data_IF_635274704774
#
_entry.id   IF_635274704774
#
_cell.length_a   1.000
_cell.length_b   1.000
_cell.length_c   1.000
_cell.angle_alpha   90.00
_cell.angle_beta   90.00
_cell.angle_gamma   90.00
#
_symmetry.space_group_name_H-M   'P 1'
#
loop_
_entity.id
_entity.type
_entity.pdbx_description
1 polymer ?
#
# COMPACT_ATOMS: atom_id res chain seq x y z
N UNK A 1 13.39 7.85 -5.07
CA UNK A 1 13.68 8.57 -6.45
C UNK A 1 13.64 7.95 -7.64
N UNK A 2 12.25 7.35 -8.01
CA UNK A 2 11.93 6.74 -9.42
C UNK A 2 12.23 8.02 -10.51
N UNK A 3 13.39 7.12 -11.33
CA UNK A 3 13.82 8.08 -12.44
C UNK A 3 13.26 7.63 -13.60
N UNK A 4 12.92 8.10 -14.23
CA UNK A 4 12.16 8.39 -15.62
C UNK A 4 12.82 7.46 -16.95
N UNK A 5 12.34 6.59 -17.13
CA UNK A 5 12.04 6.30 -18.81
C UNK A 5 10.66 7.38 -19.36
N UNK A 6 11.34 7.86 -20.84
CA UNK A 6 10.45 8.04 -21.43
C UNK A 6 10.30 7.28 -22.55
N UNK A 7 8.87 6.68 -23.08
CA UNK A 7 8.42 6.22 -24.31
C UNK A 7 8.91 6.25 -25.14
N UNK A 8 9.64 5.44 -25.97
CA UNK A 8 9.98 6.05 -27.31
C UNK A 8 11.47 6.43 -28.27
N UNK A 9 12.43 6.59 -27.33
CA UNK A 9 13.73 7.44 -27.57
C UNK A 9 15.02 6.24 -27.15
N UNK A 10 15.01 5.41 -27.72
CA UNK A 10 16.79 5.10 -28.05
C UNK A 10 16.94 4.43 -26.60
N UNK A 11 17.27 3.28 -26.00
CA UNK A 11 17.63 2.28 -25.42
C UNK A 11 19.32 2.79 -24.75
N UNK A 12 19.93 3.31 -25.47
CA UNK A 12 21.41 3.73 -24.98
C UNK A 12 21.57 4.83 -23.83
N UNK A 13 21.04 5.64 -24.53
CA UNK A 13 21.00 7.35 -23.38
C UNK A 13 20.78 7.62 -22.36
N UNK A 14 19.51 6.49 -22.07
CA UNK A 14 19.10 6.66 -20.63
C UNK A 14 19.79 5.47 -19.83
N UNK A 15 19.72 4.47 -20.30
CA UNK A 15 20.96 3.89 -19.70
C UNK A 15 22.14 4.13 -19.19
N UNK A 16 22.78 5.31 -20.27
CA UNK A 16 24.11 5.57 -19.62
C UNK A 16 23.92 6.54 -18.68
N UNK A 17 22.85 7.18 -18.85
CA UNK A 17 22.97 8.33 -17.46
C UNK A 17 22.69 7.78 -16.33
N UNK A 18 21.58 6.95 -16.16
CA UNK A 18 21.64 5.94 -14.98
C UNK A 18 22.79 4.87 -14.29
N UNK A 19 23.50 4.32 -15.22
CA UNK A 19 24.97 3.88 -15.30
C UNK A 19 25.91 5.17 -14.45
N UNK A 20 25.82 6.13 -15.16
CA UNK A 20 26.67 7.59 -14.66
C UNK A 20 26.19 7.73 -13.16
N UNK A 21 24.92 7.78 -12.81
CA UNK A 21 24.70 8.13 -11.45
C UNK A 21 24.73 6.78 -10.26
N UNK A 22 24.64 5.97 -10.95
CA UNK A 22 25.38 4.26 -9.68
C UNK A 22 26.81 5.22 -9.54
N UNK A 23 27.47 5.15 -10.71
CA UNK A 23 29.00 5.38 -10.12
C UNK A 23 29.03 6.14 -8.92
N UNK A 24 28.79 7.51 -9.26
CA UNK A 24 28.42 8.89 -8.52
C UNK A 24 28.25 8.51 -6.90
N UNK A 25 27.43 7.30 -7.23
CA UNK A 25 26.73 7.14 -5.53
C UNK A 25 27.66 6.27 -4.64
N UNK A 26 28.39 5.09 -5.62
CA UNK A 26 29.80 4.15 -5.12
C UNK A 26 30.75 4.69 -4.30
N UNK A 27 30.61 5.93 -5.59
CA UNK A 27 32.45 6.77 -5.36
C UNK A 27 32.39 7.52 -4.30
N UNK A 28 30.99 8.18 -3.81
CA UNK A 28 30.87 8.85 -2.14
C UNK A 28 31.28 8.25 -1.14
N UNK A 29 32.13 8.07 -0.82
CA UNK A 29 32.98 7.55 0.76
C UNK A 29 31.87 7.59 1.91
N UNK A 30 31.39 8.70 1.96
CA UNK A 30 30.32 9.26 2.78
C UNK A 30 28.69 8.29 2.86
N UNK A 31 28.43 7.91 1.83
CA UNK A 31 27.27 7.03 0.95
C UNK A 31 27.46 5.64 2.56
N UNK A 32 26.01 5.65 2.87
CA UNK A 32 25.33 4.67 3.89
C UNK A 32 25.19 3.26 2.98
N UNK A 33 24.59 3.65 1.84
CA UNK A 33 23.92 2.99 0.83
C UNK A 33 25.09 2.33 -0.28
N UNK A 34 24.62 1.42 -1.19
CA UNK A 34 25.44 1.16 -2.57
C UNK A 34 24.53 0.82 -3.18
N UNK A 35 24.60 1.64 -4.65
CA UNK A 35 23.56 1.69 -6.12
C UNK A 35 24.39 0.34 -6.55
N UNK A 36 23.35 -0.35 -7.33
CA UNK A 36 23.03 -0.62 -8.60
C UNK A 36 22.08 -0.72 -9.43
N UNK A 37 22.16 -0.62 -10.96
CA UNK A 37 21.18 -0.63 -11.74
C UNK A 37 20.04 -1.75 -11.61
N UNK A 38 19.06 -1.12 -11.20
CA UNK A 38 17.85 -2.28 -11.50
C UNK A 38 17.11 -1.81 -12.88
N UNK A 39 16.52 -2.67 -13.46
CA UNK A 39 15.61 -2.31 -14.76
C UNK A 39 14.16 -2.63 -14.09
N UNK A 40 13.78 -3.05 -12.74
CA UNK A 40 12.39 -2.76 -12.42
C UNK A 40 12.01 -1.28 -12.00
N UNK A 41 11.33 -0.98 -12.64
CA UNK A 41 10.90 0.51 -12.35
C UNK A 41 9.69 1.13 -13.57
N UNK A 42 9.35 0.60 -14.57
CA UNK A 42 8.54 1.32 -15.53
C UNK A 42 7.15 1.31 -15.55
N UNK A 43 6.97 2.58 -15.52
CA UNK A 43 5.50 3.00 -15.22
C UNK A 43 4.87 3.20 -16.26
N UNK A 44 3.69 2.48 -16.74
CA UNK A 44 2.77 2.66 -17.91
C UNK A 44 2.24 4.27 -17.91
N UNK A 45 2.35 5.06 -19.07
CA UNK A 45 1.71 6.20 -19.14
C UNK A 45 0.33 6.47 -19.57
N UNK A 46 0.06 5.32 -20.14
CA UNK A 46 -1.59 4.72 -20.80
C UNK A 46 -2.17 3.95 -20.14
N UNK A 47 -3.31 3.81 -19.68
CA UNK A 47 -3.88 2.65 -18.95
C UNK A 47 -5.29 2.16 -19.98
N UNK A 48 -5.40 2.92 -21.06
CA UNK A 48 -6.82 2.20 -22.05
C UNK A 48 -7.67 2.85 -21.35
N UNK A 49 -8.18 4.10 -20.13
CA UNK A 49 -9.28 4.29 -19.62
C UNK A 49 -9.17 6.18 -19.21
N UNK A 50 -10.03 6.56 -18.98
CA UNK A 50 -10.06 7.78 -18.65
C UNK A 50 -10.64 7.66 -17.48
N UNK A 51 -9.73 8.86 -16.36
CA UNK A 51 -10.17 9.07 -15.00
C UNK A 51 -10.67 10.25 -15.14
N UNK A 52 -12.37 9.93 -14.75
CA UNK A 52 -13.32 11.17 -14.07
C UNK A 52 -13.29 11.21 -12.15
N UNK A 53 -12.64 12.09 -11.58
CA UNK A 53 -12.85 11.72 -10.09
C UNK A 53 -14.19 12.24 -9.78
N UNK A 54 -15.15 11.88 -8.59
CA UNK A 54 -16.34 11.71 -8.47
C UNK A 54 -16.32 13.04 -7.33
N UNK A 55 -16.01 13.83 -7.72
CA UNK A 55 -15.88 15.12 -6.52
C UNK A 55 -16.79 15.04 -5.06
N UNK A 56 -18.11 14.79 -5.44
CA UNK A 56 -19.43 14.47 -4.56
C UNK A 56 -18.79 12.95 -3.47
N UNK A 57 -18.49 12.34 -3.76
CA UNK A 57 -18.16 10.68 -3.11
C UNK A 57 -16.93 11.14 -2.54
N UNK A 58 -15.85 11.95 -3.42
CA UNK A 58 -14.89 12.61 -2.54
C UNK A 58 -14.98 13.46 -1.06
N UNK A 59 -15.70 13.93 -1.35
CA UNK A 59 -16.43 14.97 -0.64
C UNK A 59 -16.65 14.22 1.08
N UNK A 60 -17.92 13.65 0.44
CA UNK A 60 -18.47 13.03 1.47
C UNK A 60 -17.46 11.38 2.61
N UNK A 61 -16.56 11.22 1.28
CA UNK A 61 -15.43 9.87 2.20
C UNK A 61 -14.69 11.17 3.43
N UNK A 62 -14.38 12.86 2.95
CA UNK A 62 -13.79 13.35 3.69
C UNK A 62 -14.35 14.03 5.48
N UNK A 63 -15.93 14.06 4.81
CA UNK A 63 -16.39 14.23 6.04
C UNK A 63 -16.62 12.83 7.21
N UNK A 64 -16.21 11.60 6.59
CA UNK A 64 -16.83 10.38 7.19
C UNK A 64 -15.05 10.40 7.98
N UNK A 65 -14.06 11.17 7.16
CA UNK A 65 -12.49 11.33 7.66
C UNK A 65 -12.85 11.65 8.57
N UNK A 66 -13.12 12.88 8.84
CA UNK A 66 -13.18 13.82 9.88
C UNK A 66 -13.54 13.81 11.06
N UNK A 67 -14.85 13.22 10.62
CA UNK A 67 -15.97 12.47 11.96
C UNK A 67 -15.13 11.05 12.66
N UNK A 68 -14.51 10.07 11.78
CA UNK A 68 -13.31 9.33 12.35
C UNK A 68 -12.08 9.81 13.70
N UNK A 69 -11.39 11.08 13.00
CA UNK A 69 -9.90 11.23 13.49
C UNK A 69 -10.94 12.63 14.79
N UNK A 70 -12.28 13.36 14.80
CA UNK A 70 -13.14 13.31 15.98
C UNK A 70 -13.43 12.54 16.92
N UNK A 71 -13.59 11.52 16.58
CA UNK A 71 -14.03 10.46 17.43
C UNK A 71 -12.96 10.52 18.66
N UNK A 72 -14.07 9.99 20.08
CA UNK A 72 -12.93 9.43 21.01
C UNK A 72 -11.93 8.46 20.85
N UNK A 73 -12.58 7.32 20.75
CA UNK A 73 -11.77 6.25 20.08
C UNK A 73 -10.42 6.67 19.23
N UNK A 74 -10.50 7.55 18.47
CA UNK A 74 -9.01 8.37 17.82
C UNK A 74 -8.50 8.96 18.83
N UNK A 75 -8.89 9.84 19.38
CA UNK A 75 -8.38 10.92 20.57
C UNK A 75 -7.03 9.94 21.66
N UNK A 76 -8.32 9.10 22.27
CA UNK A 76 -7.59 8.20 22.98
C UNK A 76 -6.84 7.13 22.32
N UNK A 77 -6.70 6.77 21.23
CA UNK A 77 -5.46 6.13 20.50
C UNK A 77 -4.58 6.83 20.08
N UNK A 78 -4.30 8.32 19.78
CA UNK A 78 -3.74 8.77 19.33
C UNK A 78 -2.65 9.18 21.00
N UNK A 79 -3.85 9.65 22.09
CA UNK A 79 -2.81 9.78 23.25
C UNK A 79 -2.01 8.89 23.50
N UNK A 80 -2.48 7.14 23.33
CA UNK A 80 -1.72 6.14 23.98
C UNK A 80 -0.58 6.41 23.26
N UNK A 81 -0.65 6.31 21.99
CA UNK A 81 0.91 6.54 21.05
C UNK A 81 1.37 7.74 21.70
N UNK A 82 1.11 8.51 21.73
CA UNK A 82 2.27 9.69 22.07
C UNK A 82 2.26 9.73 24.05
N UNK A 83 1.84 8.66 24.54
CA UNK A 83 1.82 8.58 26.29
C UNK A 83 3.21 7.68 26.39
N UNK A 84 3.07 6.72 24.93
CA UNK A 84 3.76 5.39 25.64
C UNK A 84 5.30 5.64 25.72
N UNK A 85 5.69 5.18 26.48
CA UNK A 85 7.20 6.16 27.00
C UNK A 85 8.51 5.16 26.03
N UNK A 86 9.51 5.77 25.34
CA UNK A 86 10.32 5.58 24.65
C UNK A 86 11.17 4.96 25.11
N UNK A 87 11.35 4.53 26.34
CA UNK A 87 12.41 3.36 27.24
C UNK A 87 11.77 2.40 27.03
N UNK A 88 10.25 1.83 26.59
CA UNK A 88 9.47 0.66 26.35
C UNK A 88 9.77 0.47 24.78
N UNK A 89 10.63 1.19 24.17
CA UNK A 89 10.65 0.77 22.45
C UNK A 89 12.01 -0.02 22.46
N UNK A 90 11.85 -1.07 21.96
CA UNK A 90 13.25 -2.01 21.57
C UNK A 90 13.97 -1.33 20.57
N UNK A 91 15.42 -1.08 21.04
CA UNK A 91 16.29 -0.61 20.01
C UNK A 91 16.13 -1.27 18.86
N UNK A 92 16.14 -2.77 18.63
CA UNK A 92 15.38 -3.15 17.07
C UNK A 92 14.41 -4.02 17.26
N UNK A 93 13.59 -3.49 16.24
CA UNK A 93 12.57 -4.41 15.97
C UNK A 93 12.49 -4.81 14.25
N UNK A 94 11.80 -6.12 14.29
CA UNK A 94 11.68 -6.70 12.87
C UNK A 94 10.23 -7.58 13.34
N UNK A 95 9.26 -7.15 12.88
CA UNK A 95 7.58 -7.65 12.51
C UNK A 95 7.94 -8.88 11.89
N UNK A 96 8.67 -9.44 11.38
CA UNK A 96 8.68 -11.14 10.65
C UNK A 96 9.15 -11.84 11.82
N UNK A 97 9.83 -11.48 12.74
CA UNK A 97 10.53 -12.24 13.76
C UNK A 97 8.90 -11.99 14.84
N UNK A 98 8.41 -10.91 15.47
CA UNK A 98 7.97 -11.13 16.43
C UNK A 98 6.26 -11.71 15.90
N UNK A 99 6.12 -11.92 14.75
CA UNK A 99 4.81 -12.89 14.34
C UNK A 99 5.00 -13.68 13.22
N UNK A 100 5.61 -14.74 13.34
CA UNK A 100 6.29 -15.51 12.11
C UNK A 100 5.27 -16.35 11.98
N UNK A 101 4.14 -16.32 12.54
CA UNK A 101 3.26 -17.22 11.97
C UNK A 101 2.33 -16.28 10.65
N UNK A 102 2.59 -14.85 10.68
CA UNK A 102 2.27 -13.81 9.31
C UNK A 102 2.77 -14.31 8.46
N UNK A 103 2.58 -15.04 7.27
CA UNK A 103 3.53 -14.92 6.03
C UNK A 103 3.18 -13.66 4.60
N UNK A 104 2.12 -12.77 5.74
CA UNK A 104 1.97 -11.83 4.70
C UNK A 104 2.75 -10.87 4.83
N UNK A 105 3.21 -10.14 6.02
CA UNK A 105 4.20 -9.54 6.83
C UNK A 105 5.88 -9.88 5.73
N UNK A 106 5.94 -10.99 5.28
CA UNK A 106 7.45 -11.43 4.40
C UNK A 106 7.09 -10.78 2.93
N UNK A 107 5.69 -10.67 2.36
CA UNK A 107 5.66 -10.74 1.48
C UNK A 107 6.17 -9.84 0.39
N UNK A 108 6.45 -9.57 -0.69
CA UNK A 108 6.78 -8.32 -1.20
C UNK A 108 6.15 -8.30 -2.45
N UNK A 109 4.77 -7.75 -2.84
CA UNK A 109 3.57 -7.41 -3.65
C UNK A 109 4.43 -6.73 -4.88
N UNK A 110 4.10 -7.38 -6.41
CA UNK A 110 4.12 -6.13 -7.56
C UNK A 110 3.65 -5.02 -7.96
N UNK A 111 3.25 -4.20 -7.90
CA UNK A 111 2.68 -3.32 -8.22
C UNK A 111 1.63 -3.56 -10.15
N UNK A 112 3.56 -3.99 -10.98
CA UNK A 112 3.33 -4.27 -12.26
C UNK A 112 3.61 -2.69 -12.91
N UNK A 113 2.86 -2.51 -14.19
CA UNK A 113 3.40 -0.68 -14.81
C UNK A 113 1.86 -0.06 -14.14
N UNK A 114 1.35 -0.58 -13.30
CA UNK A 114 0.18 0.78 -12.51
C UNK A 114 0.80 1.09 -11.48
N UNK A 115 0.03 2.71 -11.18
CA UNK A 115 0.71 3.60 -9.79
C UNK A 115 -0.11 3.14 -9.01
N UNK A 116 -0.40 1.96 -8.74
CA UNK A 116 -1.17 1.12 -7.38
C UNK A 116 -0.76 1.41 -5.87
N UNK A 117 0.71 1.82 -5.79
CA UNK A 117 1.30 1.36 -4.57
C UNK A 117 0.64 2.14 -3.31
N UNK A 118 -0.20 3.07 -3.30
CA UNK A 118 -1.37 3.17 -2.26
C UNK A 118 -2.36 2.03 -2.14
N UNK A 119 -2.85 1.52 -2.73
CA UNK A 119 -3.86 0.14 -2.99
C UNK A 119 -2.66 -0.91 -2.59
N UNK A 120 -2.00 -1.18 -3.14
CA UNK A 120 -0.67 -2.80 -2.32
C UNK A 120 -0.29 -2.47 -1.15
N UNK A 121 0.04 -1.27 -0.73
CA UNK A 121 0.55 -0.77 0.85
C UNK A 121 -0.85 -0.90 1.75
N UNK A 122 -1.58 -0.54 1.10
CA UNK A 122 -2.59 -0.88 1.93
C UNK A 122 -3.67 -1.83 2.24
N UNK A 123 -3.95 -2.92 0.90
CA UNK A 123 -3.85 -4.25 1.35
C UNK A 123 -2.56 -4.97 2.16
N UNK A 124 -1.27 -4.65 1.82
CA UNK A 124 -0.27 -5.40 2.52
C UNK A 124 -0.13 -5.54 4.20
N UNK A 125 -0.67 -3.86 4.66
CA UNK A 125 -1.16 -3.71 6.00
C UNK A 125 -2.16 -4.25 6.41
N UNK A 126 -3.39 -4.02 5.71
CA UNK A 126 -4.35 -4.97 6.20
C UNK A 126 -4.26 -6.36 6.09
N UNK A 127 -3.81 -7.26 5.41
CA UNK A 127 -3.18 -8.32 5.36
C UNK A 127 -2.59 -8.65 6.87
N UNK A 128 -1.78 -8.13 7.21
CA UNK A 128 -0.53 -8.46 7.86
C UNK A 128 -1.52 -8.14 9.45
N UNK A 129 -2.39 -6.88 10.07
CA UNK A 129 -3.04 -6.75 10.31
C UNK A 129 -4.30 -7.84 10.70
N UNK A 130 -4.93 -8.00 9.73
CA UNK A 130 -5.88 -9.47 9.73
C UNK A 130 -5.33 -10.70 10.51
N UNK A 131 -3.78 -10.97 10.44
CA UNK A 131 -3.31 -12.23 10.72
C UNK A 131 -3.01 -11.96 11.90
N UNK A 132 -2.20 -10.58 12.41
CA UNK A 132 -1.81 -10.43 13.79
C UNK A 132 -2.91 -10.38 14.77
N UNK A 133 -3.83 -9.71 14.52
CA UNK A 133 -5.37 -9.32 15.45
C UNK A 133 -5.60 -10.82 15.34
N UNK A 134 -6.44 -11.88 14.34
CA UNK A 134 -7.00 -13.19 14.12
C UNK A 134 -5.98 -14.34 15.23
N UNK A 135 -4.80 -13.64 15.72
CA UNK A 135 -3.47 -14.73 16.05
C UNK A 135 -2.57 -15.99 15.44
N UNK A 136 -3.25 -15.32 13.64
CA UNK A 136 -2.42 -16.06 12.40
C UNK A 136 -3.49 -17.35 12.15
N UNK A 137 -5.00 -16.67 12.93
CA UNK A 137 -6.03 -18.20 12.30
C UNK A 137 -6.23 -17.44 10.67
N UNK A 138 -6.14 -15.62 10.13
CA UNK A 138 -6.29 -15.52 9.53
C UNK A 138 -4.75 -15.70 8.90
N UNK A 139 -4.61 -16.29 7.29
CA UNK A 139 -3.13 -16.35 6.89
C UNK A 139 -3.37 -16.10 5.53
N UNK A 140 -4.38 -15.13 5.11
CA UNK A 140 -4.75 -15.14 3.23
C UNK A 140 -4.45 -13.98 3.16
N UNK A 141 -3.78 -13.07 2.05
CA UNK A 141 -3.63 -11.80 1.67
C UNK A 141 -5.11 -11.41 0.49
N UNK A 142 -5.25 -9.74 1.42
CA UNK A 142 -6.16 -8.80 1.05
C UNK A 142 -5.94 -8.32 -0.56
N UNK A 143 -7.01 -8.20 -1.49
CA UNK A 143 -6.58 -8.04 -3.02
C UNK A 143 -6.13 -6.51 -2.80
N UNK A 144 -5.17 -6.28 -3.02
CA UNK A 144 -5.15 -4.48 -3.84
C UNK A 144 -5.72 -4.57 -4.76
N UNK A 145 -6.11 -5.25 -6.13
CA UNK A 145 -6.80 -5.31 -7.20
C UNK A 145 -8.51 -5.13 -6.67
N UNK A 146 -9.10 -5.57 -5.51
CA UNK A 146 -10.23 -5.03 -5.10
C UNK A 146 -10.43 -3.48 -4.90
N UNK A 147 -9.60 -2.70 -4.34
CA UNK A 147 -9.38 -1.28 -3.79
C UNK A 147 -9.10 -0.24 -5.60
N UNK A 148 -8.45 -1.49 -6.08
CA UNK A 148 -8.52 -0.85 -7.43
C UNK A 148 -9.31 -0.77 -8.23
N UNK A 149 -10.52 -1.67 -8.42
CA UNK A 149 -11.55 -2.16 -9.05
C UNK A 149 -12.80 -1.79 -8.55
N UNK A 150 -12.82 -1.66 -7.30
CA UNK A 150 -14.36 -1.51 -6.35
C UNK A 150 -14.28 0.20 -5.51
N UNK A 151 -12.66 0.87 -5.29
CA UNK A 151 -12.82 1.94 -4.87
C UNK A 151 -13.00 3.02 -5.00
N UNK A 152 -14.02 3.76 -6.09
CA UNK A 152 -14.43 4.77 -6.85
C UNK A 152 -13.69 6.11 -6.23
N UNK A 153 -13.64 6.17 -5.32
CA UNK A 153 -12.08 7.45 -3.93
C UNK A 153 -11.06 7.06 -3.84
N UNK A 154 -10.73 5.93 -3.66
CA UNK A 154 -9.52 5.61 -3.75
C UNK A 154 -8.17 6.26 -4.52
N UNK A 155 -8.28 6.03 -5.90
CA UNK A 155 -7.38 6.33 -6.88
C UNK A 155 -7.75 5.56 -7.93
N UNK A 156 -6.49 5.05 -8.89
CA UNK A 156 -6.50 4.09 -9.91
C UNK A 156 -5.07 3.98 -10.56
N UNK A 157 -4.61 3.61 -11.19
CA UNK A 157 -3.03 3.34 -11.67
C UNK A 157 -2.45 4.54 -12.22
N UNK A 158 -3.30 5.97 -12.31
CA UNK A 158 -2.72 6.80 -12.63
C UNK A 158 -2.01 7.76 -11.11
N UNK A 159 -2.31 7.14 -9.85
CA UNK A 159 -2.09 7.08 -8.37
C UNK A 159 -3.40 7.29 -7.64
N UNK A 160 -3.52 7.10 -6.38
CA UNK A 160 -4.49 7.10 -5.68
C UNK A 160 -3.95 7.89 -3.89
N UNK A 161 -4.79 7.94 -3.07
CA UNK A 161 -4.89 7.93 -1.53
C UNK A 161 -4.88 6.83 -0.66
N UNK A 162 -3.45 6.54 0.11
CA UNK A 162 -3.40 5.15 0.94
C UNK A 162 -4.30 5.09 1.79
N UNK A 163 -4.81 6.54 2.77
CA UNK A 163 -5.50 6.94 3.43
C UNK A 163 -7.24 6.15 3.35
N UNK A 164 -7.52 6.70 1.99
CA UNK A 164 -9.03 6.14 1.66
C UNK A 164 -8.70 4.92 1.42
N UNK A 165 -7.88 4.02 0.84
CA UNK A 165 -7.46 3.14 0.56
C UNK A 165 -7.96 2.11 2.16
N UNK A 166 -7.31 2.27 3.41
CA UNK A 166 -7.71 2.28 4.75
C UNK A 166 -9.04 2.12 5.22
N UNK A 167 -9.70 3.55 4.65
CA UNK A 167 -10.56 4.21 5.49
C UNK A 167 -11.74 2.78 4.66
N UNK A 168 -11.52 2.89 3.33
CA UNK A 168 -12.38 2.06 2.46
C UNK A 168 -12.26 0.50 2.98
N UNK A 169 -11.53 0.00 3.39
CA UNK A 169 -11.40 -1.36 4.66
C UNK A 169 -11.95 -1.66 5.71
N UNK A 170 -11.94 -0.17 6.32
CA UNK A 170 -12.70 -0.38 7.81
C UNK A 170 -14.48 -0.30 7.35
N UNK A 171 -14.82 0.68 6.36
CA UNK A 171 -16.10 0.35 6.47
C UNK A 171 -16.72 -0.27 5.54
N UNK A 172 -16.11 -0.60 4.14
CA UNK A 172 -16.43 -1.68 3.24
C UNK A 172 -16.23 -3.25 3.40
N UNK A 173 -14.80 -3.34 3.46
CA UNK A 173 -13.89 -4.20 3.81
C UNK A 173 -13.19 -4.77 2.62
N UNK A 174 -12.14 -5.68 2.42
CA UNK A 174 -11.14 -5.84 1.54
C UNK A 174 -11.42 -7.29 0.87
N UNK A 175 -11.99 -7.95 -0.06
CA UNK A 175 -11.79 -9.42 -0.29
C UNK A 175 -10.26 -9.91 -0.35
N UNK A 176 -9.98 -11.27 -0.24
CA UNK A 176 -8.85 -11.96 -0.08
C UNK A 176 -8.38 -11.84 -2.18
N UNK A 177 -7.42 -11.91 -2.61
CA UNK A 177 -6.87 -11.86 -3.55
C UNK A 177 -5.48 -12.82 -3.56
N UNK A 178 -5.49 -13.88 -4.75
CA UNK A 178 -4.43 -14.70 -5.06
C UNK A 178 -3.78 -13.07 -6.12
N UNK A 179 -2.37 -13.82 -6.85
CA UNK A 179 -1.53 -13.48 -7.81
C UNK A 179 -2.19 -13.78 -8.84
N UNK A 180 -3.25 -13.00 -8.91
CA UNK A 180 -3.58 -13.01 -10.78
C UNK A 180 -3.08 -12.39 -11.38
N UNK A 181 -1.92 -12.51 -11.95
CA UNK A 181 -2.02 -11.10 -13.46
C UNK A 181 -3.03 -11.24 -14.04
N UNK A 182 -3.37 -10.33 -14.64
CA UNK A 182 -4.64 -9.89 -15.62
C UNK A 182 -5.95 -10.01 -15.11
N UNK A 183 -6.55 -8.57 -14.55
CA UNK A 183 -7.44 -7.89 -15.14
C UNK A 183 -8.28 -6.81 -13.54
N UNK A 184 -7.55 -5.92 -13.60
CA UNK A 184 -8.33 -5.10 -13.09
C UNK A 184 -10.09 -4.89 -12.93
N UNK A 185 -11.03 -5.82 -12.12
CA UNK A 185 -12.21 -5.94 -12.14
C UNK A 185 -12.09 -5.62 -10.49
N UNK A 186 -13.85 -5.01 -10.47
CA UNK A 186 -14.49 -5.78 -9.08
C UNK A 186 -14.59 -6.74 -8.74
N UNK A 187 -13.67 -6.91 -7.86
CA UNK A 187 -13.70 -9.00 -7.58
C UNK A 187 -15.02 -8.63 -6.54
N UNK A 188 -16.67 -8.88 -6.92
CA UNK A 188 -17.99 -9.35 -6.53
C UNK A 188 -17.34 -10.16 -5.25
N UNK A 189 -18.06 -10.42 -4.13
CA UNK A 189 -17.86 -11.17 -3.02
C UNK A 189 -17.79 -12.76 -3.54
N UNK A 190 -17.99 -13.54 -4.56
CA UNK A 190 -18.17 -14.41 -5.15
C UNK A 190 -17.47 -15.19 -5.16
N UNK A 191 -15.93 -14.65 -4.86
CA UNK A 191 -14.61 -15.26 -5.50
C UNK A 191 -13.76 -15.12 -3.84
N UNK A 192 -14.55 -14.66 -2.94
CA UNK A 192 -13.62 -13.95 -1.87
C UNK A 192 -14.34 -13.98 -1.06
N UNK A 193 -13.61 -14.41 0.37
CA UNK A 193 -14.38 -13.46 1.71
C UNK A 193 -13.99 -12.09 2.18
N UNK A 194 -15.12 -11.64 2.22
CA UNK A 194 -14.99 -10.06 2.49
C UNK A 194 -14.67 -10.00 4.12
N UNK A 195 -13.72 -9.41 4.12
CA UNK A 195 -12.59 -9.16 5.84
C UNK A 195 -12.88 -7.48 5.65
N UNK A 196 -13.48 -7.77 7.00
CA UNK A 196 -13.13 -6.19 8.27
C UNK A 196 -12.68 -6.51 8.95
N UNK A 197 -12.00 -5.32 9.64
CA UNK A 197 -11.14 -5.17 11.12
C UNK A 197 -12.21 -5.70 11.99
N UNK A 198 -11.69 -6.45 12.96
CA UNK A 198 -12.03 -7.40 13.83
C UNK A 198 -13.15 -5.78 14.55
N UNK A 199 -14.35 -6.27 15.09
CA UNK A 199 -15.44 -5.12 15.83
C UNK A 199 -14.76 -4.52 17.34
N UNK A 200 -14.93 -3.73 17.45
CA UNK A 200 -14.77 -2.73 18.78
C UNK A 200 -13.70 -2.69 19.32
N UNK A 201 -12.66 -1.51 19.70
CA UNK A 201 -12.25 -0.92 20.39
C UNK A 201 -10.66 -1.15 20.15
N UNK A 202 -10.17 -1.52 19.32
CA UNK A 202 -8.44 -1.42 18.10
C UNK A 202 -8.76 -0.92 17.30
N UNK A 203 -8.23 0.67 17.25
CA UNK A 203 -7.91 1.34 15.88
C UNK A 203 -6.47 0.78 15.19
N UNK A 204 -6.60 0.58 14.31
CA UNK A 204 -5.22 0.17 13.42
C UNK A 204 -4.32 0.64 13.54
#
# INVERSE_FOLDING_TARGET
>A
MYLRAADNVEDSGTDEYLRKLVRQINDNSSSTWKAKFNKFGVKDRSYGFKYTRNSTAVREVMVELEKFFNSDAMKRHLQELTDYPDSSLPTHFDARLKWPNCPSIARVPNQGGCGSCYAVAAAGVASDRACIQSNGTFRASLSDQDVLGCCDVCGNCYGGDPLKAMVYWVNQGMVTGELLVSRVSCLQADRGTLIRPLPKGQLI
#
